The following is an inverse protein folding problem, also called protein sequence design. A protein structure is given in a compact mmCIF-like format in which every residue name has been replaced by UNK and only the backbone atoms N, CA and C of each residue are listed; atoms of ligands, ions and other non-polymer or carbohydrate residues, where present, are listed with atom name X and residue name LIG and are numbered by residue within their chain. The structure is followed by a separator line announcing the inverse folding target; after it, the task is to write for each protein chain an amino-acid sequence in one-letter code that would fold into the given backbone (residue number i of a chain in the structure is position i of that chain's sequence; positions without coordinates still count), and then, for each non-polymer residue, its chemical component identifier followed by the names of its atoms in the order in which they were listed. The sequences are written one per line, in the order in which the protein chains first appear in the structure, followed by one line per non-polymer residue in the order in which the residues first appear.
data_IF_401208081628
#
_entry.id   IF_401208081628
#
_cell.length_a   1.000
_cell.length_b   1.000
_cell.length_c   1.000
_cell.angle_alpha   90.00
_cell.angle_beta   90.00
_cell.angle_gamma   90.00
#
_symmetry.space_group_name_H-M   'P 1'
#
loop_
_entity.id
_entity.type
_entity.pdbx_description
1 polymer ?
#
# COMPACT_ATOMS: atom_id res chain seq x y z
N UNK A 1 66.08 -9.77 -17.40
CA UNK A 1 65.39 -7.86 -16.59
C UNK A 1 63.99 -8.40 -16.68
N UNK A 2 63.27 -9.58 -15.53
CA UNK A 2 62.58 -10.03 -15.85
C UNK A 2 61.00 -8.70 -15.26
N UNK A 3 60.42 -8.70 -16.02
CA UNK A 3 58.83 -8.05 -15.17
C UNK A 3 58.23 -8.29 -14.61
N UNK A 4 57.93 -8.39 -13.31
CA UNK A 4 56.84 -9.27 -13.51
C UNK A 4 55.56 -8.12 -12.93
N UNK A 5 54.50 -8.57 -13.78
CA UNK A 5 52.97 -8.04 -14.12
C UNK A 5 52.19 -8.16 -12.66
N UNK A 6 52.20 -7.80 -11.54
CA UNK A 6 51.27 -7.65 -10.80
C UNK A 6 49.93 -7.53 -11.24
N UNK A 7 48.57 -8.58 -11.32
CA UNK A 7 47.55 -8.33 -11.62
C UNK A 7 46.68 -8.29 -9.84
N UNK A 8 46.07 -6.97 -10.43
CA UNK A 8 45.80 -6.46 -9.33
C UNK A 8 44.05 -6.76 -9.49
N UNK A 9 43.92 -7.86 -8.95
CA UNK A 9 42.39 -8.08 -8.56
C UNK A 9 41.14 -7.41 -7.84
N UNK A 10 40.46 -6.54 -8.60
CA UNK A 10 40.11 -5.68 -8.19
C UNK A 10 38.60 -7.08 -7.70
N UNK A 11 38.75 -6.51 -6.27
CA UNK A 11 37.10 -7.23 -5.78
C UNK A 11 36.26 -7.09 -6.58
N UNK A 12 35.41 -7.98 -7.12
CA UNK A 12 33.77 -8.08 -7.30
C UNK A 12 33.34 -7.24 -6.95
N UNK A 13 32.51 -5.99 -7.17
CA UNK A 13 31.47 -5.43 -5.96
C UNK A 13 30.15 -6.30 -6.00
N UNK A 14 30.08 -6.24 -4.53
CA UNK A 14 29.25 -7.26 -4.05
C UNK A 14 27.92 -7.19 -4.94
N UNK A 15 27.48 -8.22 -5.79
CA UNK A 15 26.21 -8.13 -6.52
C UNK A 15 25.08 -8.01 -5.65
N UNK A 16 24.30 -7.22 -5.83
CA UNK A 16 23.31 -6.84 -4.78
C UNK A 16 22.39 -8.08 -4.55
N UNK A 17 22.45 -9.01 -3.82
CA UNK A 17 21.69 -10.25 -3.82
C UNK A 17 20.28 -9.62 -4.06
N UNK A 18 19.18 -10.03 -4.73
CA UNK A 18 17.86 -9.44 -4.92
C UNK A 18 17.10 -9.54 -3.89
N UNK A 19 16.57 -8.26 -2.70
CA UNK A 19 16.31 -8.68 -1.52
C UNK A 19 14.77 -9.61 -2.11
N UNK A 20 14.36 -10.17 -1.57
CA UNK A 20 13.06 -10.89 -1.81
C UNK A 20 12.08 -10.24 -1.57
N UNK A 21 11.32 -10.16 -2.49
CA UNK A 21 9.44 -9.49 -2.63
C UNK A 21 9.35 -9.48 -0.99
N UNK A 22 8.67 -8.35 -0.65
CA UNK A 22 7.93 -8.38 0.56
C UNK A 22 6.42 -8.17 -0.07
N UNK A 23 5.61 -8.23 0.96
CA UNK A 23 4.17 -8.06 0.75
C UNK A 23 3.68 -6.31 1.74
N UNK A 24 3.35 -6.11 1.12
CA UNK A 24 2.97 -4.49 1.89
C UNK A 24 1.48 -4.47 2.17
N UNK A 25 0.63 -4.00 3.17
CA UNK A 25 -0.58 -3.85 3.37
C UNK A 25 -0.55 -1.86 4.20
N UNK A 26 -1.52 -1.35 2.88
CA UNK A 26 -1.40 -0.04 3.30
C UNK A 26 -3.40 -0.05 4.23
N UNK A 27 -3.49 0.36 5.24
CA UNK A 27 -4.99 0.48 5.34
C UNK A 27 -4.87 1.91 5.24
N UNK A 28 -6.35 2.53 4.67
CA UNK A 28 -6.24 3.92 4.81
C UNK A 28 -7.79 4.25 5.29
N UNK A 29 -8.65 4.93 5.78
CA UNK A 29 -9.85 4.93 6.80
C UNK A 29 -10.59 5.52 5.51
N UNK A 30 -10.41 6.18 4.55
CA UNK A 30 -11.03 6.28 3.25
C UNK A 30 -10.03 6.28 2.33
N UNK A 31 -11.01 5.96 1.13
CA UNK A 31 -9.68 6.75 -0.44
C UNK A 31 -9.71 7.73 -0.30
N UNK A 32 -8.18 7.42 -0.97
CA UNK A 32 -6.68 8.52 -0.94
C UNK A 32 -6.00 8.77 0.41
N UNK A 33 -6.42 7.94 1.33
CA UNK A 33 -5.57 8.19 2.72
C UNK A 33 -4.03 7.80 2.86
N UNK A 34 -4.09 6.60 1.79
CA UNK A 34 -2.77 5.88 1.36
C UNK A 34 -1.95 6.46 0.17
N UNK A 35 -2.64 6.93 -0.97
CA UNK A 35 -1.94 7.69 -1.62
C UNK A 35 -1.62 9.00 -1.44
N UNK A 36 -2.59 9.71 -0.72
CA UNK A 36 -1.45 10.98 0.08
C UNK A 36 -0.86 11.24 0.75
N UNK A 37 -0.86 10.33 1.77
CA UNK A 37 0.64 9.93 2.41
C UNK A 37 1.99 9.71 2.56
N UNK A 38 1.41 8.21 2.07
CA UNK A 38 2.70 7.28 1.89
C UNK A 38 2.67 7.17 -0.26
N UNK A 39 2.04 7.45 -0.82
CA UNK A 39 1.76 6.78 -1.86
C UNK A 39 3.21 6.81 -2.78
N UNK A 40 3.90 7.93 -2.43
CA UNK A 40 5.38 7.62 -3.04
C UNK A 40 6.40 6.31 -2.71
N UNK A 41 5.94 6.70 -1.41
CA UNK A 41 6.76 5.09 -0.74
C UNK A 41 6.36 3.73 -1.87
N UNK A 42 4.81 3.79 -1.67
CA UNK A 42 4.12 3.01 -1.89
C UNK A 42 4.62 2.02 -3.61
N UNK A 43 4.66 3.13 -4.54
CA UNK A 43 5.00 3.23 -5.67
C UNK A 43 7.00 2.83 -5.70
N UNK A 44 7.31 3.44 -5.08
CA UNK A 44 8.47 2.97 -4.73
C UNK A 44 9.23 1.46 -4.45
N UNK A 45 8.23 0.60 -3.82
CA UNK A 45 8.68 -0.66 -3.81
C UNK A 45 7.88 -1.57 -4.50
N UNK A 46 6.41 -0.81 -5.16
CA UNK A 46 6.38 -1.40 -6.15
C UNK A 46 7.14 -1.77 -7.42
N UNK A 47 7.88 -0.91 -7.69
CA UNK A 47 8.66 -0.51 -8.55
C UNK A 47 10.23 -1.77 -8.42
N UNK A 48 10.28 -2.20 -7.40
CA UNK A 48 11.18 -3.19 -6.52
C UNK A 48 10.87 -4.22 -6.59
N UNK A 49 9.46 -4.75 -7.11
CA UNK A 49 9.25 -6.45 -7.44
C UNK A 49 8.65 -6.39 -6.17
N UNK A 50 7.88 -5.39 -4.62
CA UNK A 50 7.28 -5.79 -3.79
C UNK A 50 5.96 -5.88 -4.14
N UNK A 51 4.78 -6.47 -3.59
CA UNK A 51 3.46 -6.65 -3.84
C UNK A 51 2.95 -5.89 -2.56
N UNK A 52 2.44 -4.98 -3.56
CA UNK A 52 1.74 -3.38 -2.75
C UNK A 52 0.10 -3.43 -2.82
N UNK A 53 -0.48 -3.79 -1.81
CA UNK A 53 -2.22 -3.91 -1.26
C UNK A 53 -2.82 -2.32 -0.67
N UNK A 54 -3.53 -1.97 -1.06
CA UNK A 54 -4.32 -0.78 -0.60
C UNK A 54 -5.43 -1.11 0.09
N UNK A 55 -5.88 -0.97 1.31
CA UNK A 55 -7.32 -1.23 2.06
C UNK A 55 -7.92 0.15 1.91
N UNK A 56 -8.70 0.58 1.17
CA UNK A 56 -9.75 1.35 1.86
C UNK A 56 -10.96 0.94 3.14
N UNK A 57 -11.14 1.13 4.10
CA UNK A 57 -12.15 0.74 4.88
C UNK A 57 -13.42 1.40 4.40
N UNK A 58 -13.13 2.59 4.35
CA UNK A 58 -14.53 3.09 3.43
C UNK A 58 -14.12 4.14 2.21
N UNK A 59 -15.04 4.51 1.51
CA UNK A 59 -14.91 5.56 0.43
C UNK A 59 -14.86 6.80 0.90
N UNK A 60 -15.30 7.60 2.05
CA UNK A 60 -15.00 8.95 2.55
C UNK A 60 -15.95 9.86 1.67
N UNK A 61 -17.26 9.06 1.49
CA UNK A 61 -18.53 9.43 0.61
C UNK A 61 -19.06 10.40 1.38
N UNK A 62 -18.99 10.66 2.40
CA UNK A 62 -19.22 12.17 3.35
C UNK A 62 -18.56 13.60 3.13
N UNK A 63 -17.90 13.32 2.08
CA UNK A 63 -16.73 14.41 2.14
C UNK A 63 -16.90 15.32 1.40
N UNK A 64 -18.32 15.54 0.34
CA UNK A 64 -18.75 16.33 -0.65
C UNK A 64 -19.73 16.45 -0.76
N UNK A 65 -20.35 17.66 0.40
CA UNK A 65 -21.67 18.29 0.48
C UNK A 65 -22.58 18.60 -0.63
N UNK A 66 -21.52 18.66 -2.11
CA UNK A 66 -22.62 18.69 -3.37
C UNK A 66 -23.06 17.72 -4.06
N UNK A 67 -22.56 16.71 -3.72
CA UNK A 67 -23.07 15.61 -4.29
C UNK A 67 -23.79 14.59 -3.49
N UNK A 68 -25.01 13.64 -3.05
CA UNK A 68 -25.06 12.32 -2.78
C UNK A 68 -24.20 11.62 -2.48
N UNK A 69 -24.01 10.93 -1.08
CA UNK A 69 -23.11 10.07 -0.81
C UNK A 69 -23.18 8.87 -1.59
N UNK A 70 -24.07 8.27 -2.25
CA UNK A 70 -23.71 7.29 -3.62
C UNK A 70 -23.37 7.80 -4.62
N UNK A 71 -23.37 9.01 -5.25
CA UNK A 71 -22.88 9.36 -6.43
C UNK A 71 -21.47 9.77 -5.92
N UNK A 72 -21.00 10.32 -5.03
CA UNK A 72 -19.72 10.44 -4.14
C UNK A 72 -19.20 8.82 -4.06
N UNK A 73 -19.22 8.16 -3.50
CA UNK A 73 -19.03 6.82 -3.49
C UNK A 73 -18.26 5.97 -4.39
N UNK A 74 -19.36 6.05 -5.57
CA UNK A 74 -19.33 5.55 -7.15
C UNK A 74 -17.91 6.29 -7.74
N UNK A 75 -18.09 8.07 -7.37
CA UNK A 75 -16.53 7.78 -8.01
C UNK A 75 -15.48 8.48 -7.33
N UNK A 76 -15.00 8.56 -5.79
CA UNK A 76 -14.07 8.08 -5.36
C UNK A 76 -13.38 6.86 -5.63
N UNK A 77 -14.44 5.69 -5.69
CA UNK A 77 -14.21 3.86 -5.55
C UNK A 77 -13.42 4.05 -7.29
N UNK A 78 -14.16 4.62 -8.11
CA UNK A 78 -13.38 4.93 -9.70
C UNK A 78 -11.87 5.67 -9.50
N UNK A 79 -11.72 6.42 -8.73
CA UNK A 79 -10.81 7.60 -8.29
C UNK A 79 -9.40 6.52 -7.60
N UNK A 80 -9.96 6.01 -6.46
CA UNK A 80 -9.06 5.31 -5.41
C UNK A 80 -8.43 4.19 -6.87
N UNK A 81 -9.56 2.92 -7.50
CA UNK A 81 -8.50 2.41 -8.22
C UNK A 81 -8.31 2.89 -9.34
N UNK A 82 -7.97 3.85 -9.89
CA UNK A 82 -7.01 4.28 -10.71
C UNK A 82 -6.17 4.99 -10.12
N UNK A 83 -5.84 5.63 -8.89
CA UNK A 83 -4.55 5.61 -8.64
C UNK A 83 -3.57 5.08 -8.16
N UNK A 84 -4.57 3.59 -7.50
CA UNK A 84 -3.87 2.03 -6.95
C UNK A 84 -3.26 1.83 -7.98
N UNK A 85 -3.73 1.69 -9.24
CA UNK A 85 -3.37 0.61 -10.45
C UNK A 85 -1.92 1.63 -10.78
N UNK A 86 -2.00 3.35 -10.74
CA UNK A 86 -1.00 3.96 -10.71
C UNK A 86 0.11 3.82 -10.37
N UNK A 87 -0.55 3.25 -8.91
CA UNK A 87 1.04 3.19 -8.03
C UNK A 87 1.08 1.68 -8.40
N UNK A 88 1.29 1.04 -9.08
CA UNK A 88 1.34 -0.86 -8.96
C UNK A 88 0.90 -1.71 -8.07
N UNK A 89 -0.20 -0.85 -7.58
CA UNK A 89 -1.18 -1.77 -6.30
C UNK A 89 -2.30 -2.26 -6.33
N UNK A 90 -2.22 -3.63 -5.71
CA UNK A 90 -3.87 -4.29 -5.30
C UNK A 90 -4.88 -3.40 -4.88
N UNK A 91 -6.20 -2.85 -5.34
CA UNK A 91 -6.89 -2.65 -4.39
C UNK A 91 -8.10 -2.84 -4.01
N UNK A 92 -8.38 -3.10 -2.36
CA UNK A 92 -9.46 -3.54 -1.75
C UNK A 92 -10.47 -2.30 -0.64
N UNK A 93 -11.89 -2.66 -1.08
CA UNK A 93 -12.54 -1.67 -0.64
C UNK A 93 -13.50 -2.70 0.69
N UNK A 94 -13.10 -2.05 2.49
CA UNK A 94 -13.73 -2.23 2.83
C UNK A 94 -15.34 -1.73 3.02
N UNK A 95 -16.46 -2.59 3.82
CA UNK A 95 -17.69 -2.67 4.10
C UNK A 95 -18.35 -1.84 4.76
N UNK A 96 -17.40 -0.59 5.40
CA UNK A 96 -17.89 0.33 6.23
C UNK A 96 -18.35 2.01 5.31
N UNK A 97 -19.73 2.38 5.62
CA UNK A 97 -19.52 3.74 5.66
C UNK A 97 -19.10 4.84 6.04
N UNK A 98 -18.55 6.25 5.18
CA UNK A 98 -17.64 6.87 6.39
C UNK A 98 -18.43 7.85 7.39
N UNK A 99 -17.76 7.65 8.34
CA UNK A 99 -18.19 7.91 9.61
C UNK A 99 -18.54 6.32 10.57
N UNK A 100 -18.46 5.87 9.86
CA UNK A 100 -19.55 4.38 10.72
C UNK A 100 -18.60 3.60 11.14
N UNK A 101 -17.26 3.74 10.67
CA UNK A 101 -16.35 1.89 10.95
C UNK A 101 -16.72 2.54 12.62
N UNK A 102 -16.98 1.31 13.10
CA UNK A 102 -17.17 0.82 14.45
C UNK A 102 -15.84 0.44 15.46
N UNK A 103 -15.68 0.81 16.29
CA UNK A 103 -14.75 0.28 17.75
C UNK A 103 -15.37 -0.87 18.07
N UNK A 104 -15.22 -2.07 16.58
CA UNK A 104 -16.09 -3.67 17.20
C UNK A 104 -15.01 -4.52 17.51
N UNK A 105 -15.31 -5.45 17.95
CA UNK A 105 -14.12 -6.87 17.71
C UNK A 105 -14.39 -7.30 16.60
N UNK A 106 -16.11 -6.88 15.87
CA UNK A 106 -16.18 -7.62 14.66
C UNK A 106 -15.31 -6.98 13.36
N UNK A 107 -15.17 -5.47 13.73
CA UNK A 107 -14.30 -4.51 12.62
C UNK A 107 -12.45 -5.64 13.06
N UNK A 108 -12.72 -5.86 13.84
CA UNK A 108 -11.10 -5.69 14.32
C UNK A 108 -11.02 -7.11 13.73
N UNK A 109 -11.76 -8.21 13.62
CA UNK A 109 -11.79 -9.37 12.86
C UNK A 109 -11.19 -9.34 11.74
N UNK A 110 -12.58 -8.50 10.76
CA UNK A 110 -12.50 -7.99 10.12
C UNK A 110 -10.85 -7.66 9.23
N UNK A 111 -10.55 -6.63 10.15
CA UNK A 111 -9.54 -6.59 9.70
C UNK A 111 -7.58 -7.44 9.71
N UNK A 112 -8.21 -8.24 10.90
CA UNK A 112 -7.35 -9.54 11.10
C UNK A 112 -7.51 -10.26 9.80
N UNK A 113 -8.81 -10.73 9.55
CA UNK A 113 -9.32 -11.74 8.12
C UNK A 113 -8.24 -10.87 6.89
N UNK A 114 -8.45 -10.08 6.74
CA UNK A 114 -7.37 -9.21 5.46
C UNK A 114 -6.12 -9.10 5.57
N UNK A 115 -5.44 -9.26 6.67
CA UNK A 115 -4.17 -9.29 7.36
C UNK A 115 -3.65 -10.88 6.87
N UNK A 116 -4.51 -11.93 7.28
CA UNK A 116 -4.29 -13.18 6.95
C UNK A 116 -4.10 -13.51 5.68
N UNK A 117 -5.43 -13.15 4.94
CA UNK A 117 -5.42 -13.27 3.51
C UNK A 117 -4.15 -12.91 2.30
N UNK A 118 -3.64 -11.39 2.94
CA UNK A 118 -2.66 -11.13 2.29
C UNK A 118 -1.22 -11.11 2.82
N UNK A 119 -1.43 -11.81 3.77
CA UNK A 119 0.06 -11.98 4.24
C UNK A 119 0.99 -11.40 4.36
N UNK A 120 1.18 -9.89 4.50
CA UNK A 120 1.66 -9.01 5.13
C UNK A 120 3.38 -8.90 5.31
N UNK A 121 4.32 -8.66 4.72
CA UNK A 121 5.65 -8.69 5.74
C UNK A 121 5.77 -6.81 6.42
N UNK A 122 4.78 -6.09 6.12
CA UNK A 122 5.23 -4.74 6.51
C UNK A 122 3.53 -4.22 6.00
N UNK A 123 2.88 -4.05 7.35
CA UNK A 123 1.61 -3.09 7.19
C UNK A 123 1.97 -1.15 8.09
N UNK A 124 1.40 -0.51 7.28
CA UNK A 124 1.16 0.72 6.94
C UNK A 124 -0.58 1.11 7.15
N UNK A 125 -0.26 2.36 8.10
CA UNK A 125 -1.68 2.95 9.22
C UNK A 125 -1.68 3.75 9.44
N UNK A 126 -2.45 4.63 9.71
CA UNK A 126 -2.35 6.04 10.65
C UNK A 126 -2.20 5.46 11.55
N UNK A 127 -1.70 6.83 12.42
CA UNK A 127 -0.71 6.42 13.58
C UNK A 127 -2.28 6.63 14.58
N UNK A 128 -1.70 5.85 15.79
CA UNK A 128 -2.35 6.03 17.20
C UNK A 128 -2.13 7.01 18.00
N UNK A 129 -3.58 7.51 18.29
CA UNK A 129 -3.46 8.62 19.34
C UNK A 129 -3.47 7.94 20.90
#
# INVERSE_FOLDING_TARGET
MLFLLAILAIPAAAQDQPKPARTILAIGAHAGDMELTCGALLLKESLRGDRVVILHLTLGERGNPALTAEAYAEQKRREATAADAALGAEVMFGPYHDGEVPDSDDARRYVAGIIRQVKPTLVITHWRR
#
